data_IF_035660217662
#
_entry.id   IF_035660217662
#
_cell.length_a   1.000
_cell.length_b   1.000
_cell.length_c   1.000
_cell.angle_alpha   90.00
_cell.angle_beta   90.00
_cell.angle_gamma   90.00
#
_symmetry.space_group_name_H-M   'P 1'
#
loop_
_entity.id
_entity.type
_entity.pdbx_description
1 polymer ?
#
# COMPACT_ATOMS: atom_id res chain seq x y z
N UNK A 1 -18.47 7.14 -18.81
CA UNK A 1 -18.84 6.44 -17.60
C UNK A 1 -17.97 5.66 -17.04
N UNK A 2 -17.52 5.68 -15.87
CA UNK A 2 -16.69 5.30 -15.32
C UNK A 2 -16.72 3.58 -15.21
N UNK A 3 -15.90 2.62 -15.72
CA UNK A 3 -16.15 1.31 -15.75
C UNK A 3 -16.07 0.56 -14.35
N UNK A 4 -16.84 -0.34 -13.75
CA UNK A 4 -17.10 -1.13 -12.43
C UNK A 4 -15.88 -1.00 -11.73
N UNK A 5 -14.39 -1.75 -12.64
CA UNK A 5 -13.54 -1.82 -12.17
C UNK A 5 -12.85 -0.51 -11.44
N UNK A 6 -13.42 0.75 -11.78
CA UNK A 6 -12.54 2.14 -11.32
C UNK A 6 -13.75 2.43 -9.93
N UNK A 7 -14.78 1.73 -10.12
CA UNK A 7 -15.31 2.00 -8.86
C UNK A 7 -15.26 1.20 -7.27
N UNK A 8 -14.82 0.43 -7.41
CA UNK A 8 -14.34 -0.45 -6.28
C UNK A 8 -13.29 0.02 -6.04
N UNK A 9 -13.59 0.65 -4.01
CA UNK A 9 -12.26 0.80 -3.29
C UNK A 9 -11.38 -0.38 -2.38
N UNK A 10 -10.20 -0.42 -2.79
CA UNK A 10 -9.41 -1.69 -2.12
C UNK A 10 -9.85 -1.53 -0.57
N UNK A 11 -9.64 -0.43 -0.12
CA UNK A 11 -10.10 -0.08 1.41
C UNK A 11 -10.88 -0.56 2.41
N UNK A 12 -11.96 -0.78 1.31
CA UNK A 12 -13.44 -1.52 2.49
C UNK A 12 -12.78 -2.62 3.47
N UNK A 13 -12.94 -3.11 4.40
CA UNK A 13 -12.76 -3.53 5.11
C UNK A 13 -11.17 -3.43 6.34
N UNK A 14 -10.19 -2.21 6.10
CA UNK A 14 -8.58 -2.16 6.09
C UNK A 14 -8.26 -1.43 7.08
N UNK A 15 -9.45 -0.97 8.09
CA UNK A 15 -9.81 0.10 9.38
C UNK A 15 -9.73 -0.68 10.64
N UNK A 16 -8.35 -1.99 11.00
CA UNK A 16 -9.03 -2.34 11.91
C UNK A 16 -7.80 -2.84 12.53
N UNK A 17 -7.73 -3.27 13.97
CA UNK A 17 -7.13 -3.66 14.91
C UNK A 17 -7.05 -4.64 15.57
N UNK A 18 -5.91 -5.06 16.34
CA UNK A 18 -5.58 -6.67 16.70
C UNK A 18 -6.92 -6.77 17.83
N UNK A 19 -7.58 -5.78 18.39
CA UNK A 19 -8.53 -5.44 19.58
C UNK A 19 -10.39 -5.58 18.81
N UNK A 20 -10.06 -5.06 17.88
CA UNK A 20 -11.60 -4.95 16.97
C UNK A 20 -10.86 -4.87 15.19
N UNK A 21 -11.85 -5.66 14.81
CA UNK A 21 -11.73 -6.06 12.70
C UNK A 21 -13.35 -5.45 12.86
N UNK A 22 -12.61 -5.01 11.58
CA UNK A 22 -14.13 -4.49 10.57
C UNK A 22 -13.77 -5.14 9.15
N UNK A 23 -13.11 -6.25 9.53
CA UNK A 23 -12.83 -7.08 8.10
C UNK A 23 -11.34 -7.62 8.21
N UNK A 24 -10.31 -6.76 8.85
CA UNK A 24 -9.16 -7.24 9.13
C UNK A 24 -8.66 -7.34 7.00
N UNK A 25 -9.12 -6.66 6.79
CA UNK A 25 -8.26 -7.17 5.20
C UNK A 25 -7.37 -5.80 4.78
N UNK A 26 -6.52 -6.22 3.36
CA UNK A 26 -5.91 -5.00 2.71
C UNK A 26 -5.66 -4.67 1.86
N UNK A 27 -5.42 -3.48 1.34
CA UNK A 27 -5.78 -2.82 0.20
C UNK A 27 -5.46 -3.27 -1.19
N UNK A 28 -5.57 -4.90 -1.58
CA UNK A 28 -4.57 -5.55 -2.31
C UNK A 28 -4.93 -5.33 -3.32
N UNK A 29 -3.85 -4.21 -4.44
CA UNK A 29 -3.67 -4.61 -5.65
C UNK A 29 -3.06 -5.37 -6.61
N UNK A 30 -3.65 -6.23 -7.38
CA UNK A 30 -3.11 -7.48 -7.70
C UNK A 30 -4.94 -8.32 -8.91
N UNK A 31 -4.00 -9.18 -9.49
CA UNK A 31 -4.64 -9.59 -10.71
C UNK A 31 -5.15 -10.63 -9.71
N UNK A 32 -6.77 -11.15 -10.18
CA UNK A 32 -7.33 -12.30 -9.64
C UNK A 32 -6.45 -13.67 -9.62
N UNK A 33 -6.04 -13.92 -8.11
CA UNK A 33 -5.25 -15.01 -8.07
C UNK A 33 -4.10 -15.17 -8.36
N UNK A 34 -3.48 -13.77 -8.35
CA UNK A 34 -2.00 -13.12 -8.83
C UNK A 34 -1.22 -13.44 -7.56
N UNK A 35 0.28 -14.08 -7.86
CA UNK A 35 1.19 -14.73 -6.98
C UNK A 35 1.76 -13.58 -6.12
N UNK A 36 1.87 -12.34 -6.15
CA UNK A 36 1.87 -10.95 -5.71
C UNK A 36 1.16 -9.72 -5.10
N UNK A 37 0.82 -9.75 -4.39
CA UNK A 37 -0.41 -8.54 -4.00
C UNK A 37 0.61 -7.23 -3.75
N UNK A 38 0.25 -6.05 -3.99
CA UNK A 38 0.94 -4.86 -3.79
C UNK A 38 -0.18 -4.27 -2.95
N UNK A 39 0.23 -3.40 -1.71
CA UNK A 39 -0.18 -2.39 -0.29
C UNK A 39 0.62 -1.49 -0.55
N UNK A 40 -0.09 -0.34 0.16
CA UNK A 40 0.89 0.97 0.82
C UNK A 40 1.27 0.51 2.18
N UNK A 41 2.36 0.42 2.77
CA UNK A 41 2.32 0.38 4.29
C UNK A 41 2.79 1.44 4.80
N UNK A 42 1.53 1.51 6.20
CA UNK A 42 1.59 2.69 7.00
C UNK A 42 3.12 2.64 7.72
N UNK A 43 2.73 1.63 8.23
CA UNK A 43 3.80 1.62 9.96
C UNK A 43 4.44 0.25 9.95
N UNK A 44 5.64 -0.14 10.34
CA UNK A 44 6.18 -1.12 10.72
C UNK A 44 5.57 -1.56 11.77
N UNK A 45 5.57 -0.90 12.75
CA UNK A 45 5.36 -0.93 14.04
C UNK A 45 4.61 -1.30 15.03
N UNK A 46 3.50 -1.64 14.11
CA UNK A 46 2.26 -2.18 14.06
C UNK A 46 1.94 -3.76 13.71
N UNK A 47 3.08 -4.39 13.36
CA UNK A 47 3.05 -6.19 13.21
C UNK A 47 2.30 -6.04 12.13
N UNK A 48 1.34 -7.32 11.81
CA UNK A 48 0.87 -7.35 10.95
C UNK A 48 -0.29 -6.50 10.38
N UNK A 49 -0.59 -5.77 11.30
CA UNK A 49 -1.62 -4.12 11.20
C UNK A 49 -1.06 -3.24 10.76
N UNK A 50 -0.37 -3.29 9.45
CA UNK A 50 0.77 -2.49 8.34
C UNK A 50 -0.06 -0.80 7.88
N UNK A 51 -1.42 -1.40 7.95
CA UNK A 51 -1.96 -0.18 7.17
C UNK A 51 -2.96 0.20 7.58
N UNK A 52 -3.00 1.80 7.66
CA UNK A 52 -4.33 2.39 8.12
C UNK A 52 -4.84 3.02 7.03
N UNK A 53 -6.17 3.31 6.53
CA UNK A 53 -6.54 3.81 5.05
C UNK A 53 -6.63 5.46 6.28
N UNK A 54 -7.18 6.27 7.07
CA UNK A 54 -7.01 7.44 7.78
C UNK A 54 -5.78 8.29 8.00
N UNK A 55 -5.25 7.18 7.54
CA UNK A 55 -3.83 7.90 8.29
C UNK A 55 -3.18 8.48 6.83
N UNK A 56 -3.00 9.14 6.71
CA UNK A 56 -2.62 9.86 5.61
C UNK A 56 -0.63 9.96 5.45
N UNK A 57 -0.19 8.65 5.41
CA UNK A 57 1.59 8.83 5.76
C UNK A 57 1.86 7.38 4.95
N UNK A 58 2.71 7.02 4.29
CA UNK A 58 2.98 5.75 4.24
C UNK A 58 4.77 5.43 4.14
N UNK A 59 5.20 4.29 4.04
CA UNK A 59 6.54 4.07 4.26
C UNK A 59 7.21 3.61 2.49
N UNK A 60 6.24 3.36 1.94
CA UNK A 60 6.44 2.47 0.67
C UNK A 60 5.65 2.07 0.30
N UNK A 61 5.21 1.19 -0.77
CA UNK A 61 4.58 -0.20 -1.59
C UNK A 61 5.45 -1.49 -0.87
N UNK A 62 4.56 -2.34 -0.34
CA UNK A 62 4.98 -2.98 -0.13
C UNK A 62 4.29 -4.19 -0.90
N UNK A 63 4.93 -5.00 -1.98
CA UNK A 63 4.67 -6.76 -2.14
C UNK A 63 4.66 -7.48 -1.14
N UNK A 64 3.22 -7.82 -0.92
CA UNK A 64 2.92 -9.07 0.34
C UNK A 64 2.33 -10.29 -0.29
N UNK A 65 2.64 -11.02 0.61
CA UNK A 65 1.78 -12.42 0.73
C UNK A 65 1.50 -12.79 1.77
N UNK A 66 0.74 -11.99 2.59
CA UNK A 66 0.03 -11.65 3.99
C UNK A 66 -1.80 -11.67 3.56
N UNK A 67 -1.59 -13.49 4.12
CA UNK A 67 -4.12 -13.29 3.80
C UNK A 67 -4.66 -12.65 4.85
N UNK A 68 -4.15 -12.91 6.40
CA UNK A 68 -4.48 -12.11 7.61
C UNK A 68 -3.33 -11.91 8.04
N UNK A 69 -3.84 -11.24 8.71
CA UNK A 69 -2.84 -10.42 10.22
C UNK A 69 -2.40 -11.20 10.99
N UNK A 70 -3.52 -12.52 11.55
CA UNK A 70 -3.22 -13.65 12.07
C UNK A 70 -2.20 -14.16 11.50
N UNK A 71 -2.01 -15.15 10.33
CA UNK A 71 -1.03 -15.37 9.73
C UNK A 71 0.44 -14.88 9.68
N UNK A 72 0.01 -12.98 9.55
CA UNK A 72 1.19 -12.46 9.33
C UNK A 72 1.61 -12.68 7.48
N UNK A 73 2.52 -12.12 7.22
CA UNK A 73 3.30 -12.03 5.92
C UNK A 73 4.85 -12.50 5.77
N UNK A 74 5.00 -13.10 4.88
CA UNK A 74 6.23 -13.78 4.23
C UNK A 74 6.79 -13.14 2.64
N UNK A 75 7.81 -13.62 2.39
CA UNK A 75 8.52 -13.63 1.40
C UNK A 75 8.13 -11.81 0.58
N UNK A 76 7.89 -10.88 1.89
CA UNK A 76 7.63 -9.64 1.22
C UNK A 76 8.32 -8.47 1.10
N UNK A 77 8.19 -7.09 0.29
CA UNK A 77 9.59 -6.75 0.02
C UNK A 77 8.93 -5.06 -0.23
N UNK A 78 9.21 -4.25 0.95
CA UNK A 78 9.20 -2.60 -0.01
C UNK A 78 9.73 -1.98 -0.61
N UNK A 79 9.26 -1.32 -0.92
CA UNK A 79 9.68 -0.32 -2.47
C UNK A 79 9.71 1.18 -1.67
N UNK A 80 10.75 2.15 -1.78
CA UNK A 80 10.31 3.66 -1.06
C UNK A 80 10.96 4.33 -2.20
N UNK A 81 10.05 4.77 -3.49
CA UNK A 81 11.21 5.99 -4.15
C UNK A 81 11.20 7.19 -3.50
N UNK A 82 12.37 7.52 -2.98
CA UNK A 82 12.97 9.19 -2.36
C UNK A 82 13.56 9.75 -3.48
N UNK A 83 13.73 11.22 -3.31
CA UNK A 83 13.82 12.26 -3.75
C UNK A 83 15.01 12.88 -3.06
N UNK A 84 16.55 13.43 -3.20
CA UNK A 84 17.01 14.60 -2.37
C UNK A 84 17.89 13.64 -1.41
N UNK A 85 18.24 14.01 -0.72
CA UNK A 85 19.03 14.14 0.42
C UNK A 85 18.55 13.04 1.31
N UNK A 86 19.14 11.63 2.03
CA UNK A 86 18.20 10.86 2.64
C UNK A 86 18.63 11.40 4.28
N UNK A 87 17.69 12.36 4.84
CA UNK A 87 17.69 12.65 6.46
C UNK A 87 17.25 11.52 7.00
N UNK A 88 18.67 10.89 7.55
CA UNK A 88 17.91 9.86 9.17
C UNK A 88 18.69 8.34 8.32
N UNK A 89 19.04 7.49 9.42
CA UNK A 89 19.66 5.88 8.90
C UNK A 89 18.32 5.10 8.64
N UNK A 90 16.88 5.89 9.03
CA UNK A 90 16.04 4.26 9.17
C UNK A 90 14.29 4.67 8.39
N UNK A 91 14.46 3.44 8.09
CA UNK A 91 12.55 3.57 6.97
C UNK A 91 11.81 4.52 7.86
N UNK A 92 11.78 4.77 8.89
CA UNK A 92 10.67 5.57 9.88
C UNK A 92 11.00 6.94 9.46
N UNK A 93 12.76 7.35 9.35
CA UNK A 93 12.90 8.93 8.79
C UNK A 93 12.52 9.05 7.09
N UNK A 94 12.27 7.69 6.33
CA UNK A 94 11.58 8.16 4.75
C UNK A 94 10.49 8.22 4.90
N UNK A 95 9.33 8.01 5.56
CA UNK A 95 7.70 7.90 5.67
C UNK A 95 7.75 9.12 4.57
N UNK A 96 6.57 9.27 4.55
CA UNK A 96 5.94 10.53 3.31
C UNK A 96 4.87 10.96 3.79
N UNK A 97 4.33 12.03 3.72
CA UNK A 97 2.44 12.06 3.73
C UNK A 97 2.69 11.96 2.86
N UNK A 98 1.14 11.62 2.03
CA UNK A 98 0.21 11.65 0.74
C UNK A 98 -0.81 12.34 0.66
N UNK A 99 -1.38 12.59 -0.37
CA UNK A 99 -2.78 13.23 -0.74
C UNK A 99 -3.59 12.07 -0.99
N UNK A 100 -4.69 12.05 0.25
CA UNK A 100 -5.95 10.83 0.45
C UNK A 100 -6.75 11.00 -0.85
N UNK A 101 -7.09 11.98 -1.15
CA UNK A 101 -8.29 12.59 -2.06
C UNK A 101 -7.66 12.15 -3.39
N UNK A 102 -6.64 12.28 -3.46
CA UNK A 102 -5.65 12.02 -5.05
C UNK A 102 -5.43 10.70 -4.92
N UNK A 103 -5.12 9.94 -4.33
CA UNK A 103 -4.79 8.51 -4.27
C UNK A 103 -5.58 7.42 -5.01
N UNK A 104 -5.29 6.57 -5.80
CA UNK A 104 -6.28 5.86 -6.45
C UNK A 104 -6.04 4.09 -5.59
N UNK A 105 -7.07 3.55 -4.91
CA UNK A 105 -7.59 2.51 -4.38
C UNK A 105 -7.65 1.62 -5.45
N UNK A 106 -7.61 0.94 -6.79
CA UNK A 106 -8.43 0.08 -7.56
C UNK A 106 -7.83 -1.27 -7.67
N UNK A 107 -8.33 -2.28 -7.52
CA UNK A 107 -7.87 -3.70 -7.68
C UNK A 107 -6.59 -3.77 -8.44
N UNK A 108 -6.79 -3.20 -10.07
CA UNK A 108 -5.74 -3.22 -11.24
C UNK A 108 -5.02 -2.09 -10.95
N UNK A 109 -4.69 -1.06 -10.12
CA UNK A 109 -3.76 0.17 -10.18
C UNK A 109 -4.18 1.06 -9.15
N UNK A 110 -3.32 1.26 -8.67
CA UNK A 110 -2.36 1.96 -7.28
C UNK A 110 -2.09 3.36 -7.45
N UNK A 111 -2.34 4.16 -7.08
CA UNK A 111 -1.34 6.22 -7.23
C UNK A 111 -1.56 6.11 -5.72
N UNK A 112 -0.33 6.86 -5.85
CA UNK A 112 0.24 7.65 -4.39
C UNK A 112 0.96 8.34 -4.78
N UNK A 113 1.06 10.01 -4.07
CA UNK A 113 1.64 10.91 -4.45
C UNK A 113 2.29 11.28 -2.88
N UNK A 114 3.55 11.58 -3.32
CA UNK A 114 4.56 11.52 -1.78
C UNK A 114 4.48 12.79 -1.77
N UNK A 115 3.77 13.91 -0.92
CA UNK A 115 4.34 15.20 -0.82
C UNK A 115 5.49 15.34 -0.31
N UNK A 116 6.34 14.72 0.36
CA UNK A 116 7.83 15.13 0.39
C UNK A 116 8.47 14.60 -0.61
N UNK A 117 8.52 13.91 -0.98
CA UNK A 117 9.71 13.32 -2.05
C UNK A 117 8.93 14.19 -3.22
N UNK A 118 8.02 14.69 -3.45
CA UNK A 118 7.32 15.38 -4.98
C UNK A 118 7.32 14.15 -6.10
N UNK A 119 7.09 12.82 -6.07
CA UNK A 119 7.12 11.52 -6.68
C UNK A 119 5.64 11.17 -6.67
N UNK A 120 5.15 10.95 -7.53
CA UNK A 120 4.16 10.17 -8.17
C UNK A 120 3.99 8.53 -8.55
N UNK A 121 3.72 7.76 -7.66
CA UNK A 121 4.21 6.54 -7.80
C UNK A 121 2.82 5.79 -8.09
N UNK A 122 2.76 4.99 -9.31
CA UNK A 122 2.14 4.59 -10.14
C UNK A 122 2.21 2.94 -9.72
N UNK A 123 1.34 1.93 -9.92
CA UNK A 123 1.42 0.46 -9.84
C UNK A 123 0.45 0.03 -10.27
N UNK A 124 0.48 -0.93 -11.58
CA UNK A 124 -0.06 -2.36 -12.26
C UNK A 124 0.29 -3.40 -11.98
N UNK A 125 -0.79 -4.17 -11.52
CA UNK A 125 0.02 -5.87 -11.37
C UNK A 125 -0.35 -6.57 -12.71
N UNK A 126 0.63 -7.76 -12.97
CA UNK A 126 0.41 -9.36 -13.34
C UNK A 126 0.51 -10.24 -12.44
N UNK A 127 0.61 -11.41 -12.69
CA UNK A 127 0.28 -12.27 -12.13
C UNK A 127 1.56 -12.88 -11.06
N UNK A 128 3.02 -12.38 -11.78
CA UNK A 128 4.24 -12.42 -11.04
C UNK A 128 5.06 -11.37 -10.79
N UNK A 129 4.72 -10.32 -10.75
CA UNK A 129 5.09 -8.81 -11.11
C UNK A 129 4.31 -7.73 -10.96
N UNK A 130 4.77 -6.31 -11.24
CA UNK A 130 4.66 -5.23 -11.74
C UNK A 130 5.05 -4.02 -12.69
N UNK A 131 4.20 -3.76 -13.47
CA UNK A 131 4.87 -2.30 -13.86
C UNK A 131 4.72 -1.45 -12.99
N UNK A 132 5.86 -0.60 -12.79
CA UNK A 132 6.02 0.39 -11.98
C UNK A 132 6.66 1.81 -12.96
N UNK A 133 5.60 2.83 -12.57
CA UNK A 133 5.97 4.51 -13.29
C UNK A 133 6.44 5.42 -11.79
N UNK A 134 7.80 6.06 -11.49
CA UNK A 134 8.08 6.84 -10.87
C UNK A 134 8.15 8.03 -11.51
#
# INVERSE_FOLDING_TARGET
MKPILESIDTRFGTASKHAFSRGNTLPYTGVPFGMNYFVPQTSDQEGSWFFDPHLPIFQGIRLTHQPSPWIGDYSWLLLTPITGEISGGTLFHRQSSYNLDRAIFNPHFLKIFSLRYQIETQLTPTCYGASIQL
#
